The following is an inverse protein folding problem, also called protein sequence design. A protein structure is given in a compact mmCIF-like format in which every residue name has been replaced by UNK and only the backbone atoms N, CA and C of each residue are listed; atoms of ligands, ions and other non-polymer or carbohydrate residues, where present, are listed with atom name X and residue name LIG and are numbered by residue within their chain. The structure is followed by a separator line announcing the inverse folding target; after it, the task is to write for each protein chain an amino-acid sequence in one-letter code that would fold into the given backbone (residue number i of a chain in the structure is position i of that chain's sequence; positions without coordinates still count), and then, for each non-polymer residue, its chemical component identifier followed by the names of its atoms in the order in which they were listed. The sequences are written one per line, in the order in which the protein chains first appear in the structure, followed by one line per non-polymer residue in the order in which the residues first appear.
data_IF_405886290252
#
_entry.id   IF_405886290252
#
_cell.length_a   1.000
_cell.length_b   1.000
_cell.length_c   1.000
_cell.angle_alpha   90.00
_cell.angle_beta   90.00
_cell.angle_gamma   90.00
#
_symmetry.space_group_name_H-M   'P 1'
#
loop_
_entity.id
_entity.type
_entity.pdbx_description
1 polymer ?
#
# COMPACT_ATOMS: atom_id res chain seq x y z
N UNK A 1 77.44 -37.37 -20.52
CA UNK A 1 77.26 -38.54 -21.81
C UNK A 1 75.97 -38.84 -21.58
N UNK A 2 75.25 -38.78 -22.91
CA UNK A 2 74.12 -39.69 -23.11
C UNK A 2 73.64 -40.44 -23.40
N UNK A 3 72.72 -41.33 -23.79
CA UNK A 3 71.53 -40.70 -24.53
C UNK A 3 69.98 -41.77 -24.34
N UNK A 4 68.94 -40.46 -24.26
CA UNK A 4 68.03 -40.13 -25.19
C UNK A 4 66.49 -41.36 -25.24
N UNK A 5 65.31 -41.01 -25.10
CA UNK A 5 64.25 -40.65 -25.87
C UNK A 5 62.97 -40.40 -25.61
N UNK A 6 62.60 -39.76 -26.39
CA UNK A 6 60.58 -39.40 -27.03
C UNK A 6 59.80 -39.20 -25.75
N UNK A 7 58.96 -38.65 -25.56
CA UNK A 7 58.39 -37.42 -26.89
C UNK A 7 56.60 -37.00 -26.23
N UNK A 8 55.93 -36.35 -27.00
CA UNK A 8 54.81 -36.29 -27.05
C UNK A 8 53.99 -35.03 -26.14
N UNK A 9 53.18 -34.27 -26.88
CA UNK A 9 52.69 -32.95 -26.47
C UNK A 9 51.15 -32.76 -26.02
N UNK A 10 50.63 -31.63 -25.45
CA UNK A 10 49.44 -31.34 -25.21
C UNK A 10 48.44 -31.43 -25.65
N UNK A 11 46.73 -31.54 -25.91
CA UNK A 11 46.35 -30.31 -24.86
C UNK A 11 44.57 -30.67 -24.22
N UNK A 12 44.29 -29.81 -23.34
CA UNK A 12 42.70 -29.17 -23.27
C UNK A 12 41.97 -29.80 -23.56
N UNK A 13 40.57 -29.30 -22.21
CA UNK A 13 38.66 -29.24 -22.20
C UNK A 13 38.48 -30.23 -22.59
N UNK A 14 37.17 -30.65 -21.91
CA UNK A 14 35.75 -30.87 -21.87
C UNK A 14 34.75 -31.61 -20.75
N UNK A 15 33.55 -31.07 -20.32
CA UNK A 15 32.43 -31.96 -20.01
C UNK A 15 32.25 -32.76 -20.77
N UNK A 16 30.68 -33.84 -20.53
CA UNK A 16 29.30 -33.24 -20.15
C UNK A 16 29.03 -34.23 -18.94
N UNK A 17 27.39 -33.75 -19.42
CA UNK A 17 26.00 -33.99 -17.87
C UNK A 17 25.44 -35.57 -17.86
N UNK A 18 24.47 -35.36 -16.97
CA UNK A 18 23.50 -36.56 -16.76
C UNK A 18 23.48 -37.52 -16.22
N UNK A 19 22.50 -38.48 -15.57
CA UNK A 19 21.01 -38.19 -15.87
C UNK A 19 20.66 -38.87 -13.66
N UNK A 20 19.64 -38.75 -13.96
CA UNK A 20 18.30 -39.80 -13.58
C UNK A 20 18.00 -39.37 -11.86
N UNK A 21 16.48 -38.85 -12.27
CA UNK A 21 15.12 -39.14 -11.77
C UNK A 21 14.38 -38.66 -12.29
N UNK A 22 13.11 -39.28 -13.14
CA UNK A 22 12.70 -38.91 -14.32
C UNK A 22 10.49 -38.96 -13.08
N UNK A 23 9.67 -37.30 -13.57
CA UNK A 23 8.66 -37.57 -14.30
C UNK A 23 7.85 -38.63 -13.94
N UNK A 24 6.68 -38.60 -13.20
CA UNK A 24 5.19 -39.25 -13.86
C UNK A 24 3.89 -38.12 -13.89
N UNK A 25 3.11 -37.55 -14.85
CA UNK A 25 2.74 -36.27 -14.91
C UNK A 25 1.57 -37.31 -15.52
N UNK A 26 0.05 -37.28 -14.64
CA UNK A 26 -1.38 -37.30 -15.33
C UNK A 26 -1.61 -38.36 -16.04
N UNK A 27 -3.70 -38.31 -15.62
CA UNK A 27 -4.41 -39.00 -16.25
C UNK A 27 -6.06 -38.06 -16.29
N UNK A 28 -6.58 -38.00 -17.11
CA UNK A 28 -8.13 -37.56 -17.05
C UNK A 28 -8.19 -36.23 -17.44
N UNK A 29 -8.74 -36.59 -18.73
CA UNK A 29 -9.49 -36.92 -19.70
C UNK A 29 -10.31 -35.62 -19.58
N UNK A 30 -11.15 -35.67 -20.87
CA UNK A 30 -12.22 -34.83 -21.82
C UNK A 30 -13.43 -34.51 -21.00
N UNK A 31 -14.24 -33.90 -20.84
CA UNK A 31 -15.49 -33.60 -21.43
C UNK A 31 -16.33 -32.60 -21.99
N UNK A 32 -16.35 -32.43 -23.34
CA UNK A 32 -17.45 -31.42 -23.84
C UNK A 32 -18.50 -31.47 -23.24
N UNK A 33 -19.40 -30.45 -23.30
CA UNK A 33 -20.71 -30.47 -22.76
C UNK A 33 -21.53 -28.97 -23.42
N UNK A 34 -21.96 -28.48 -24.45
CA UNK A 34 -22.86 -27.86 -24.27
C UNK A 34 -24.61 -27.45 -23.44
N UNK A 35 -24.44 -25.65 -22.94
CA UNK A 35 -26.26 -25.88 -23.12
C UNK A 35 -26.26 -24.38 -23.11
N UNK A 36 -26.97 -23.86 -23.97
CA UNK A 36 -27.66 -22.56 -23.70
C UNK A 36 -28.55 -22.67 -22.77
N UNK A 37 -28.59 -21.42 -22.27
CA UNK A 37 -30.02 -20.66 -22.01
C UNK A 37 -30.16 -19.24 -21.98
N UNK A 38 -30.53 -18.47 -22.37
CA UNK A 38 -31.30 -17.03 -22.30
C UNK A 38 -32.23 -17.00 -21.04
N UNK A 39 -31.87 -15.91 -20.62
CA UNK A 39 -33.21 -15.07 -19.47
C UNK A 39 -32.82 -13.54 -19.78
N UNK A 40 -33.72 -13.15 -19.47
CA UNK A 40 -33.79 -11.06 -19.63
C UNK A 40 -34.20 -10.95 -18.66
N UNK A 41 -33.21 -9.59 -17.94
CA UNK A 41 -33.56 -8.59 -17.01
C UNK A 41 -33.81 -9.09 -15.67
N UNK A 42 -34.25 -7.58 -14.78
CA UNK A 42 -34.37 -5.89 -15.08
C UNK A 42 -32.90 -5.67 -14.16
N UNK A 43 -32.77 -4.09 -14.42
CA UNK A 43 -32.59 -2.86 -13.90
C UNK A 43 -32.58 -2.83 -12.23
N UNK A 44 -31.53 -2.12 -11.73
CA UNK A 44 -31.61 -2.11 -10.07
C UNK A 44 -31.18 -2.81 -9.40
N UNK A 45 -29.89 -1.49 -8.65
CA UNK A 45 -29.85 -0.29 -8.50
C UNK A 45 -29.54 0.04 -7.07
N UNK A 46 -28.24 0.48 -6.54
CA UNK A 46 -27.59 0.63 -5.35
C UNK A 46 -27.66 -0.30 -4.39
N UNK A 47 -26.19 -0.75 -4.14
CA UNK A 47 -25.52 -0.97 -2.80
C UNK A 47 -23.99 -1.58 -2.95
N UNK A 48 -23.39 -1.44 -4.11
CA UNK A 48 -22.25 -1.87 -4.40
C UNK A 48 -20.97 -0.93 -4.21
N UNK A 49 -20.97 0.10 -3.69
CA UNK A 49 -19.70 0.81 -4.08
C UNK A 49 -18.29 0.51 -3.01
N UNK A 50 -18.36 0.05 -1.91
CA UNK A 50 -17.63 -0.31 -1.06
C UNK A 50 -17.28 -1.61 -1.19
N UNK A 51 -17.84 -2.48 -1.31
CA UNK A 51 -17.53 -3.71 -1.25
C UNK A 51 -16.02 -4.20 -2.85
N UNK A 52 -16.41 -3.56 -3.77
CA UNK A 52 -15.73 -3.62 -5.20
C UNK A 52 -14.36 -3.20 -4.83
N UNK A 53 -14.35 -2.19 -3.79
CA UNK A 53 -13.10 -1.25 -3.24
C UNK A 53 -12.10 -2.43 -3.10
N UNK A 54 -12.08 -3.28 -2.05
CA UNK A 54 -11.54 -3.87 -0.93
C UNK A 54 -11.21 -5.49 -1.90
N UNK A 55 -12.27 -5.86 -2.40
CA UNK A 55 -11.99 -7.02 -3.44
C UNK A 55 -11.10 -7.21 -4.89
N UNK A 56 -10.79 -6.05 -5.39
CA UNK A 56 -9.99 -5.57 -6.50
C UNK A 56 -8.58 -5.13 -6.20
N UNK A 57 -8.56 -4.34 -5.18
CA UNK A 57 -7.15 -3.81 -4.37
C UNK A 57 -6.23 -5.08 -4.06
N UNK A 58 -7.27 -6.03 -3.12
CA UNK A 58 -6.55 -7.01 -2.38
C UNK A 58 -6.08 -8.43 -3.16
N UNK A 59 -7.12 -8.13 -4.55
CA UNK A 59 -6.53 -8.87 -5.71
C UNK A 59 -5.33 -9.29 -5.88
N UNK A 60 -5.05 -7.77 -6.03
CA UNK A 60 -3.91 -7.38 -6.45
C UNK A 60 -2.36 -6.90 -5.71
N UNK A 61 -2.79 -6.36 -4.19
CA UNK A 61 -1.72 -6.42 -3.47
C UNK A 61 -0.93 -6.88 -2.70
N UNK A 62 -0.92 -8.54 -3.33
CA UNK A 62 0.45 -9.19 -2.67
C UNK A 62 1.57 -8.62 -2.96
N UNK A 63 2.35 -7.46 -3.43
CA UNK A 63 3.20 -6.96 -4.10
C UNK A 63 4.42 -6.06 -3.43
N UNK A 64 4.66 -6.88 -2.31
CA UNK A 64 5.92 -6.42 -1.41
C UNK A 64 7.05 -7.05 -1.92
N UNK A 65 7.87 -7.08 -2.91
CA UNK A 65 8.94 -7.67 -3.44
C UNK A 65 10.37 -7.91 -3.02
N UNK A 66 10.19 -9.14 -2.56
CA UNK A 66 11.78 -9.14 -1.63
C UNK A 66 13.03 -9.95 -2.81
N UNK A 67 14.17 -9.29 -3.31
CA UNK A 67 15.10 -9.85 -4.01
C UNK A 67 16.68 -10.07 -3.35
N UNK A 68 16.70 -11.10 -2.96
CA UNK A 68 18.17 -12.28 -2.80
C UNK A 68 19.47 -11.65 -3.48
N UNK A 69 20.70 -10.89 -3.28
CA UNK A 69 21.66 -11.07 -4.19
C UNK A 69 22.65 -12.10 -4.85
N UNK A 70 21.42 -13.63 -4.76
CA UNK A 70 21.36 -15.02 -6.06
C UNK A 70 20.63 -14.58 -6.66
N UNK A 71 19.70 -13.51 -7.13
CA UNK A 71 18.32 -13.11 -8.47
C UNK A 71 17.77 -14.29 -8.58
N UNK A 72 17.60 -15.10 -6.97
CA UNK A 72 15.93 -15.70 -7.27
C UNK A 72 15.13 -15.41 -6.14
N UNK A 73 13.77 -15.50 -7.05
CA UNK A 73 11.86 -15.16 -5.99
C UNK A 73 11.61 -16.02 -5.23
N UNK A 74 10.96 -15.84 -3.94
CA UNK A 74 9.61 -16.38 -3.65
C UNK A 74 8.35 -15.61 -3.72
N UNK A 75 7.75 -16.40 -4.82
CA UNK A 75 5.99 -16.30 -5.25
C UNK A 75 5.35 -17.39 -4.43
N UNK A 76 4.07 -16.94 -3.95
CA UNK A 76 3.38 -17.50 -3.51
C UNK A 76 1.84 -16.95 -4.00
N UNK A 77 1.45 -18.11 -4.74
CA UNK A 77 0.35 -18.02 -5.36
C UNK A 77 -1.07 -18.34 -5.22
N UNK A 78 -1.96 -17.59 -4.95
CA UNK A 78 -3.44 -18.43 -4.28
C UNK A 78 -4.26 -18.04 -5.35
N UNK A 79 -5.06 -18.82 -5.71
CA UNK A 79 -6.36 -19.06 -6.56
C UNK A 79 -7.59 -19.23 -5.81
N UNK A 80 -8.64 -19.10 -5.86
CA UNK A 80 -9.85 -19.45 -5.64
C UNK A 80 -11.04 -19.03 -5.94
N UNK A 81 -12.40 -20.00 -6.16
CA UNK A 81 -13.59 -19.51 -6.41
C UNK A 81 -14.33 -18.98 -5.56
N UNK A 82 -15.20 -18.60 -6.32
CA UNK A 82 -16.72 -17.97 -5.15
C UNK A 82 -17.97 -19.13 -5.50
N UNK A 83 -18.40 -18.57 -4.54
CA UNK A 83 -20.34 -19.40 -4.17
C UNK A 83 -20.50 -18.03 -3.80
N UNK A 84 -22.27 -17.57 -3.64
CA UNK A 84 -22.66 -16.66 -3.37
C UNK A 84 -24.07 -17.32 -2.31
N UNK A 85 -24.20 -16.55 -1.49
CA UNK A 85 -25.46 -17.15 -0.76
C UNK A 85 -26.13 -15.98 -0.32
N UNK A 86 -27.13 -15.33 -0.55
CA UNK A 86 -27.94 -13.94 0.21
C UNK A 86 -28.77 -14.37 0.92
N UNK A 87 -28.94 -13.33 2.06
CA UNK A 87 -30.06 -13.28 3.36
C UNK A 87 -30.08 -12.01 3.79
N UNK A 88 -31.53 -11.86 3.49
CA UNK A 88 -31.92 -10.12 4.05
C UNK A 88 -32.23 -10.31 5.61
N UNK A 89 -32.09 -9.03 5.94
CA UNK A 89 -32.22 -8.59 7.20
C UNK A 89 -32.46 -7.44 7.50
N UNK A 90 -34.15 -6.95 8.00
CA UNK A 90 -34.39 -5.85 8.27
C UNK A 90 -34.23 -5.32 9.38
N UNK A 91 -34.33 -3.57 9.73
CA UNK A 91 -34.42 -3.12 11.22
C UNK A 91 -33.66 -2.79 11.75
N UNK A 92 -33.38 -1.59 12.65
CA UNK A 92 -34.12 -0.73 13.05
C UNK A 92 -33.78 0.69 13.17
N UNK A 93 -33.98 1.99 12.86
CA UNK A 93 -33.58 2.76 13.79
C UNK A 93 -33.68 3.29 14.77
N UNK A 94 -32.34 3.87 15.74
CA UNK A 94 -32.89 4.69 16.87
C UNK A 94 -31.99 5.75 16.92
N UNK A 95 -31.96 6.70 17.23
CA UNK A 95 -31.10 8.14 17.50
C UNK A 95 -30.80 8.15 18.62
N UNK A 96 -29.53 9.24 19.25
CA UNK A 96 -29.61 10.12 20.05
C UNK A 96 -28.83 9.73 21.12
N UNK A 97 -28.53 11.08 21.99
CA UNK A 97 -27.53 11.91 21.61
C UNK A 97 -26.37 12.25 22.15
N UNK A 98 -25.44 12.99 22.24
CA UNK A 98 -24.39 13.48 22.78
C UNK A 98 -24.52 14.17 24.10
N UNK A 99 -23.33 13.95 24.98
CA UNK A 99 -22.77 15.02 26.01
C UNK A 99 -21.87 14.93 26.39
N UNK A 100 -20.98 15.60 26.12
CA UNK A 100 -19.23 16.24 26.53
C UNK A 100 -19.38 16.34 27.87
N UNK A 101 -17.88 15.85 28.61
CA UNK A 101 -17.23 16.68 29.58
C UNK A 101 -15.43 16.49 30.42
N UNK A 102 -14.80 17.43 29.53
CA UNK A 102 -13.57 17.11 30.00
C UNK A 102 -13.33 16.82 31.51
N UNK A 103 -11.89 15.99 31.87
CA UNK A 103 -11.17 16.26 33.09
C UNK A 103 -9.94 15.43 32.78
N UNK A 104 -8.31 15.58 32.39
CA UNK A 104 -7.81 16.53 33.09
C UNK A 104 -7.18 15.78 33.88
N UNK A 105 -5.69 14.65 33.17
CA UNK A 105 -4.26 14.56 33.94
C UNK A 105 -3.25 15.01 33.25
N UNK A 106 -2.49 15.84 34.07
CA UNK A 106 -0.99 16.01 33.69
C UNK A 106 -0.29 14.37 33.31
N UNK A 107 0.92 14.78 32.65
CA UNK A 107 1.77 13.34 32.27
C UNK A 107 2.81 14.14 31.37
N UNK A 108 3.63 14.89 31.59
CA UNK A 108 5.22 15.37 30.79
C UNK A 108 5.89 13.82 30.26
N UNK A 109 5.73 14.02 28.81
CA UNK A 109 7.10 12.78 27.98
C UNK A 109 6.70 13.32 26.66
N UNK A 110 8.26 14.67 26.43
CA UNK A 110 8.21 14.88 25.07
C UNK A 110 7.83 14.31 23.87
N UNK A 111 6.92 14.56 23.34
CA UNK A 111 6.37 14.70 21.56
C UNK A 111 6.44 16.25 21.67
N UNK A 112 7.40 17.19 21.01
CA UNK A 112 6.78 18.53 21.09
C UNK A 112 5.81 18.79 20.00
N UNK A 113 4.57 18.77 20.47
CA UNK A 113 3.78 19.26 20.19
C UNK A 113 3.98 19.86 18.87
N UNK A 114 2.93 19.37 17.28
CA UNK A 114 3.23 20.52 16.01
C UNK A 114 3.55 22.01 16.11
N UNK A 115 4.12 22.39 15.74
CA UNK A 115 4.41 24.33 16.12
C UNK A 115 2.78 25.00 15.63
N UNK A 116 1.79 24.28 14.95
CA UNK A 116 0.37 24.82 14.76
C UNK A 116 -0.50 23.49 14.34
N UNK A 117 -0.88 22.55 15.12
CA UNK A 117 -1.37 21.76 15.74
C UNK A 117 -3.14 21.91 14.56
N UNK A 118 -3.65 23.53 14.90
CA UNK A 118 -4.63 23.63 14.24
C UNK A 118 -4.19 24.09 12.57
N UNK A 119 -3.37 23.90 11.68
CA UNK A 119 -2.68 23.93 10.37
C UNK A 119 -1.26 22.92 10.21
N UNK A 120 -1.92 21.20 10.03
CA UNK A 120 -0.80 20.96 9.53
C UNK A 120 -0.51 20.60 8.13
N UNK A 121 0.98 20.92 8.01
CA UNK A 121 1.36 20.96 6.56
C UNK A 121 1.49 22.31 6.11
N UNK A 122 1.87 23.31 7.21
CA UNK A 122 2.25 24.71 7.01
C UNK A 122 3.64 24.65 7.20
N UNK A 123 4.23 24.02 8.72
CA UNK A 123 5.49 24.50 9.05
C UNK A 123 6.72 23.24 7.81
N UNK A 124 6.00 22.84 6.42
CA UNK A 124 7.15 21.99 5.96
C UNK A 124 7.74 20.61 6.38
N UNK A 125 9.16 20.61 6.84
CA UNK A 125 9.87 19.59 7.69
C UNK A 125 9.00 19.70 9.08
N UNK A 126 8.25 20.11 9.29
CA UNK A 126 7.63 20.35 10.83
C UNK A 126 7.27 19.18 11.06
N UNK A 127 6.08 18.40 10.32
CA UNK A 127 6.03 16.93 10.50
C UNK A 127 6.44 15.99 11.41
N UNK A 128 5.93 15.92 12.71
CA UNK A 128 7.02 15.10 13.55
C UNK A 128 6.05 14.09 14.59
N UNK A 129 6.42 12.87 14.65
CA UNK A 129 6.00 12.06 15.45
C UNK A 129 6.82 10.66 15.98
N UNK A 130 6.55 10.13 16.85
CA UNK A 130 7.70 9.16 18.07
C UNK A 130 7.62 8.04 16.79
N UNK A 131 9.11 8.21 16.13
CA UNK A 131 9.84 7.02 15.22
C UNK A 131 9.64 5.54 16.17
N UNK A 132 9.53 4.77 15.74
CA UNK A 132 9.61 3.35 15.66
C UNK A 132 10.83 3.50 16.05
N UNK A 133 11.22 2.02 17.23
CA UNK A 133 12.29 1.86 17.81
C UNK A 133 12.79 0.43 17.73
N UNK A 134 14.12 -0.20 17.88
CA UNK A 134 14.57 -1.09 17.97
C UNK A 134 14.27 -2.07 18.82
N UNK A 135 13.35 -1.87 20.10
CA UNK A 135 13.52 -2.70 21.45
C UNK A 135 13.70 -3.92 21.04
N UNK A 136 14.31 -4.42 22.21
CA UNK A 136 14.52 -6.11 22.31
C UNK A 136 12.93 -6.60 22.05
N UNK A 137 12.49 -7.86 21.61
CA UNK A 137 11.79 -8.57 21.54
C UNK A 137 11.45 -9.76 22.67
N UNK A 138 12.72 -9.79 23.24
CA UNK A 138 13.49 -10.64 23.90
C UNK A 138 12.40 -10.41 25.19
N UNK A 139 11.99 -12.34 25.89
CA UNK A 139 10.72 -12.69 26.50
C UNK A 139 9.13 -12.21 26.07
N UNK A 140 8.94 -11.75 24.45
CA UNK A 140 7.91 -12.30 24.10
C UNK A 140 7.78 -13.58 23.53
N UNK A 141 6.45 -14.26 23.97
CA UNK A 141 6.11 -15.95 23.75
C UNK A 141 6.02 -16.06 22.21
N UNK A 142 6.16 -16.39 21.34
CA UNK A 142 5.96 -17.34 19.86
C UNK A 142 5.39 -18.39 20.35
N UNK A 143 4.35 -18.48 19.45
CA UNK A 143 3.30 -19.94 18.97
C UNK A 143 2.88 -19.75 17.99
N UNK A 144 2.72 -20.70 16.72
CA UNK A 144 1.53 -20.34 15.39
C UNK A 144 0.47 -19.88 16.04
N UNK A 145 -0.33 -20.70 17.08
CA UNK A 145 -1.44 -19.92 17.27
C UNK A 145 -1.73 -18.97 18.65
N UNK A 146 -0.49 -18.11 18.73
CA UNK A 146 -0.49 -16.79 19.25
C UNK A 146 0.24 -15.81 18.45
N UNK A 147 0.06 -16.68 17.12
CA UNK A 147 1.00 -15.40 15.82
C UNK A 147 0.35 -14.10 15.98
N UNK A 148 -0.63 -13.80 15.93
CA UNK A 148 -1.64 -12.27 15.95
C UNK A 148 -1.22 -11.75 17.19
N UNK A 149 -1.32 -12.20 17.98
CA UNK A 149 -0.71 -11.60 20.24
C UNK A 149 1.04 -11.13 19.70
N UNK A 150 1.21 -12.26 19.78
CA UNK A 150 2.71 -12.02 19.27
C UNK A 150 3.53 -10.94 18.11
N UNK A 151 2.29 -10.54 17.23
CA UNK A 151 2.68 -9.48 16.15
C UNK A 151 2.44 -8.27 16.54
N UNK A 152 0.96 -8.26 18.00
CA UNK A 152 0.40 -6.83 18.60
C UNK A 152 1.39 -6.47 19.47
N UNK A 153 1.92 -7.39 20.36
CA UNK A 153 3.33 -7.08 21.68
C UNK A 153 4.07 -6.62 21.13
N UNK A 154 4.53 -7.06 20.00
CA UNK A 154 5.85 -6.66 18.91
C UNK A 154 5.93 -5.35 18.85
N UNK A 155 4.27 -4.82 17.92
CA UNK A 155 4.08 -3.38 17.60
C UNK A 155 4.18 -2.18 18.88
N UNK A 156 3.50 -2.90 19.79
CA UNK A 156 3.36 -2.34 20.69
C UNK A 156 4.46 -1.53 21.65
N UNK A 157 5.74 -2.45 21.80
CA UNK A 157 6.79 -2.35 21.85
C UNK A 157 7.64 -1.53 20.71
N UNK A 158 7.23 -1.71 19.20
CA UNK A 158 8.37 -0.86 18.17
C UNK A 158 7.85 -0.08 17.62
N UNK A 159 6.69 -0.14 17.65
CA UNK A 159 5.67 0.94 17.01
C UNK A 159 4.18 1.02 17.38
N UNK A 160 4.03 1.63 18.75
CA UNK A 160 2.34 1.68 19.12
C UNK A 160 1.37 2.21 17.89
N UNK A 161 1.77 3.02 17.08
CA UNK A 161 0.75 3.37 16.01
C UNK A 161 0.53 2.50 15.85
N UNK A 162 1.59 1.33 15.04
CA UNK A 162 1.13 0.60 13.90
C UNK A 162 0.22 -0.39 14.63
N UNK A 163 0.44 -0.66 16.61
CA UNK A 163 -0.41 -1.77 16.95
C UNK A 163 -1.38 -0.97 17.15
N UNK A 164 -2.02 0.63 17.10
CA UNK A 164 -3.11 0.87 16.97
C UNK A 164 -4.12 0.83 15.83
N UNK A 165 -3.34 0.93 14.58
CA UNK A 165 -3.92 0.58 13.45
C UNK A 165 -4.62 -0.29 13.25
N UNK A 166 -3.55 -2.11 13.73
CA UNK A 166 -4.13 -3.29 13.58
C UNK A 166 -5.26 -3.69 14.21
N UNK A 167 -5.38 -2.86 15.82
CA UNK A 167 -6.16 -3.36 16.46
C UNK A 167 -7.62 -2.43 16.25
N UNK A 168 -7.09 -1.44 15.42
CA UNK A 168 -8.55 -0.93 15.08
C UNK A 168 -9.35 -1.35 14.07
N UNK A 169 -8.35 -1.91 12.93
CA UNK A 169 -8.64 -2.32 11.66
C UNK A 169 -9.37 -3.63 11.59
N UNK A 170 -8.49 -4.68 12.91
CA UNK A 170 -9.24 -5.54 13.18
C UNK A 170 -10.71 -5.65 13.46
N UNK A 171 -11.58 -4.38 14.03
CA UNK A 171 -12.47 -4.53 14.43
C UNK A 171 -13.38 -3.86 13.64
N UNK A 172 -13.20 -3.62 12.26
CA UNK A 172 -13.75 -2.97 11.19
C UNK A 172 -14.96 -2.89 10.76
N UNK A 173 -16.11 -2.80 10.68
CA UNK A 173 -17.28 -3.40 10.70
C UNK A 173 -17.52 -4.33 9.45
N UNK A 174 -16.39 -4.01 8.47
CA UNK A 174 -15.87 -4.59 7.34
C UNK A 174 -15.57 -6.57 7.66
N UNK A 175 -15.04 -6.49 8.58
CA UNK A 175 -14.43 -8.30 9.10
C UNK A 175 -15.44 -8.78 8.87
N UNK A 176 -16.54 -8.68 9.65
CA UNK A 176 -17.69 -10.10 9.83
C UNK A 176 -18.14 -10.64 8.19
N UNK A 177 -17.77 -9.52 6.72
CA UNK A 177 -18.24 -9.60 5.36
C UNK A 177 -17.65 -10.01 4.61
N UNK A 178 -15.97 -9.61 4.99
CA UNK A 178 -14.63 -9.50 4.14
C UNK A 178 -13.42 -10.34 4.41
N UNK A 179 -13.50 -10.56 5.61
CA UNK A 179 -12.57 -11.32 6.74
C UNK A 179 -11.89 -10.42 7.21
N UNK A 180 -11.45 -9.84 8.58
CA UNK A 180 -10.31 -8.92 8.61
C UNK A 180 -8.91 -9.21 7.81
N UNK A 181 -8.25 -8.02 8.31
CA UNK A 181 -6.77 -7.84 7.37
C UNK A 181 -5.86 -9.08 7.58
N UNK A 182 -6.20 -9.46 8.85
CA UNK A 182 -5.48 -10.52 9.51
C UNK A 182 -5.43 -11.98 8.87
N UNK A 183 -6.71 -12.58 9.06
CA UNK A 183 -7.12 -13.65 8.21
C UNK A 183 -7.03 -13.47 6.26
N UNK A 184 -7.01 -12.38 6.12
CA UNK A 184 -7.05 -12.31 4.34
C UNK A 184 -5.18 -11.93 3.84
N UNK A 185 -4.70 -11.54 4.82
CA UNK A 185 -2.99 -11.59 4.79
C UNK A 185 -2.39 -12.00 5.10
N UNK A 186 -2.45 -12.46 6.27
CA UNK A 186 -1.49 -13.50 7.30
C UNK A 186 -1.37 -14.96 7.31
N UNK A 187 -0.25 -15.12 6.47
CA UNK A 187 -0.14 -16.39 6.39
C UNK A 187 0.71 -17.54 6.23
N UNK A 188 2.23 -16.76 6.78
CA UNK A 188 3.43 -17.09 7.11
C UNK A 188 3.64 -17.40 9.17
N UNK A 189 2.65 -18.16 9.77
CA UNK A 189 3.04 -18.16 11.22
C UNK A 189 3.64 -19.14 11.92
N UNK A 190 5.43 -19.92 10.57
CA UNK A 190 5.48 -20.77 11.04
C UNK A 190 7.01 -20.30 12.02
N UNK A 191 7.07 -19.35 12.23
CA UNK A 191 8.00 -18.73 13.23
C UNK A 191 8.08 -17.12 13.62
N UNK A 192 8.41 -16.44 14.67
CA UNK A 192 8.66 -15.16 15.25
C UNK A 192 9.23 -14.63 14.00
N UNK A 193 10.00 -14.86 13.50
CA UNK A 193 10.86 -14.31 12.52
C UNK A 193 9.86 -13.91 10.65
N UNK A 194 9.00 -14.94 10.78
CA UNK A 194 8.22 -15.28 9.66
C UNK A 194 7.09 -13.99 9.84
N UNK A 195 6.57 -13.75 11.09
CA UNK A 195 5.84 -12.75 11.12
C UNK A 195 6.02 -11.55 11.09
N UNK A 196 7.00 -11.35 11.98
CA UNK A 196 7.47 -9.98 11.55
C UNK A 196 8.06 -9.66 9.76
N UNK A 197 8.44 -10.75 9.45
CA UNK A 197 8.95 -9.86 7.93
C UNK A 197 7.00 -9.69 7.11
N UNK A 198 6.17 -9.90 7.64
CA UNK A 198 4.86 -9.59 7.20
C UNK A 198 4.02 -8.80 7.99
N UNK A 199 4.59 -7.74 9.09
CA UNK A 199 3.93 -6.81 10.05
C UNK A 199 3.88 -5.63 9.21
N UNK A 200 4.89 -5.42 8.37
CA UNK A 200 4.36 -3.72 7.38
C UNK A 200 3.04 -4.30 5.99
N UNK A 201 2.71 -5.35 5.82
CA UNK A 201 2.01 -5.85 4.62
C UNK A 201 0.77 -5.84 5.35
N UNK A 202 0.31 -6.42 6.98
CA UNK A 202 -0.44 -6.68 8.33
C UNK A 202 -0.58 -4.79 8.30
N UNK A 203 0.10 -4.18 8.91
CA UNK A 203 0.13 -2.63 9.41
C UNK A 203 -0.91 -1.89 7.88
N UNK A 204 -0.38 -1.63 6.77
CA UNK A 204 -0.60 -1.70 5.35
C UNK A 204 -2.32 -1.83 5.46
N UNK A 205 -2.72 -3.00 5.36
CA UNK A 205 -4.00 -4.06 4.96
C UNK A 205 -5.19 -3.25 6.02
N UNK A 206 -4.67 -3.30 7.30
CA UNK A 206 -5.42 -3.15 8.40
C UNK A 206 -5.37 -1.17 8.20
N UNK A 207 -4.65 -0.47 8.00
CA UNK A 207 -4.63 0.80 7.97
C UNK A 207 -6.02 1.16 6.58
N UNK A 208 -6.62 0.29 5.28
CA UNK A 208 -7.32 0.14 4.91
C UNK A 208 -8.64 -0.06 5.72
N UNK A 209 -8.56 -1.20 6.57
CA UNK A 209 -9.84 -1.83 6.89
C UNK A 209 -10.00 -0.73 7.91
N UNK A 210 -9.18 0.24 8.85
CA UNK A 210 -9.06 1.03 9.68
C UNK A 210 -9.97 2.62 9.15
N UNK A 211 -9.36 2.99 7.96
CA UNK A 211 -9.74 4.31 7.81
C UNK A 211 -11.60 4.05 6.66
N UNK A 212 -11.17 2.46 6.27
CA UNK A 212 -13.05 2.48 5.84
C UNK A 212 -13.43 2.36 6.61
N UNK A 213 -13.27 1.58 7.50
CA UNK A 213 -14.22 1.35 8.51
C UNK A 213 -14.83 3.05 9.35
N UNK A 214 -14.42 4.19 9.27
CA UNK A 214 -15.02 5.46 9.54
C UNK A 214 -15.04 5.98 8.84
N UNK A 215 -14.74 5.70 7.12
CA UNK A 215 -15.58 5.94 6.32
C UNK A 215 -17.20 5.62 6.19
N UNK A 216 -17.87 6.95 5.10
CA UNK A 216 -18.95 6.96 4.93
C UNK A 216 -19.56 7.90 3.51
N UNK A 217 -19.66 7.01 2.59
CA UNK A 217 -19.93 7.71 1.12
C UNK A 217 -20.94 9.26 1.52
N UNK A 218 -20.46 9.80 0.82
CA UNK A 218 -19.00 10.27 0.08
C UNK A 218 -17.67 10.52 0.74
N UNK A 219 -17.60 11.10 2.42
CA UNK A 219 -16.67 10.87 3.07
C UNK A 219 -15.81 9.74 2.86
N UNK A 220 -14.46 10.08 2.71
CA UNK A 220 -13.15 9.33 2.97
C UNK A 220 -12.72 10.20 4.44
N UNK A 221 -12.50 9.06 5.17
CA UNK A 221 -11.15 9.08 6.39
C UNK A 221 -10.04 8.63 6.13
N UNK A 222 -9.22 9.39 6.72
CA UNK A 222 -7.93 9.27 6.29
C UNK A 222 -7.31 9.31 8.19
N UNK A 223 -6.83 8.09 8.80
CA UNK A 223 -6.49 8.20 10.35
C UNK A 223 -5.13 8.43 9.72
N UNK A 224 -4.57 9.25 10.41
CA UNK A 224 -3.02 9.72 10.04
C UNK A 224 -2.19 9.14 11.64
N UNK A 225 -2.88 9.66 12.86
CA UNK A 225 -2.22 8.82 14.17
C UNK A 225 -3.71 8.94 15.04
N UNK A 226 -3.42 8.68 16.35
CA UNK A 226 -4.81 8.42 17.64
C UNK A 226 -5.31 9.52 17.71
N UNK A 227 -4.63 10.63 17.43
CA UNK A 227 -4.59 12.68 17.62
C UNK A 227 -5.27 12.97 16.42
N UNK A 228 -5.10 12.40 15.51
CA UNK A 228 -4.99 13.20 13.85
C UNK A 228 -5.54 12.53 12.89
N UNK A 229 -6.84 12.88 12.54
CA UNK A 229 -7.58 12.79 11.34
C UNK A 229 -8.15 13.13 10.77
N UNK A 230 -8.32 13.10 8.87
CA UNK A 230 -9.19 13.96 8.49
C UNK A 230 -10.28 12.96 7.82
N UNK A 231 -10.99 13.94 7.65
CA UNK A 231 -12.69 13.15 6.88
C UNK A 231 -12.97 14.35 5.61
N UNK A 232 -12.94 14.03 4.94
CA UNK A 232 -12.61 14.82 3.49
C UNK A 232 -14.14 14.10 2.68
N UNK A 233 -14.63 15.15 2.27
CA UNK A 233 -15.91 14.79 0.89
C UNK A 233 -15.99 14.55 -0.64
N UNK A 234 -16.09 14.14 -0.98
CA UNK A 234 -16.25 13.97 -2.86
C UNK A 234 -14.87 14.06 -3.54
N UNK A 235 -14.11 13.14 -3.15
CA UNK A 235 -12.90 12.87 -2.91
C UNK A 235 -12.40 12.09 -4.29
N UNK A 236 -13.72 11.00 -4.61
CA UNK A 236 -14.16 10.14 -5.50
C UNK A 236 -13.68 10.65 -7.29
N UNK A 237 -14.16 9.96 -8.37
CA UNK A 237 -14.35 10.19 -9.74
C UNK A 237 -16.06 10.84 -10.12
N UNK A 238 -15.78 11.82 -10.29
CA UNK A 238 -17.14 12.69 -11.37
C UNK A 238 -18.47 11.18 -11.15
N UNK A 239 -18.11 9.99 -11.72
CA UNK A 239 -18.85 8.97 -12.09
C UNK A 239 -19.16 8.09 -11.02
N UNK A 240 -18.72 8.28 -9.92
CA UNK A 240 -18.67 8.07 -8.33
C UNK A 240 -19.03 9.22 -7.74
N UNK A 241 -20.03 9.90 -8.30
CA UNK A 241 -20.37 11.29 -7.31
C UNK A 241 -19.33 12.08 -6.89
N UNK A 242 -18.11 12.00 -6.88
CA UNK A 242 -16.94 12.97 -6.13
C UNK A 242 -16.67 14.12 -7.59
N UNK A 243 -15.54 14.58 -7.07
CA UNK A 243 -15.32 15.77 -7.98
C UNK A 243 -13.97 15.76 -8.43
N UNK A 244 -13.38 14.44 -8.41
CA UNK A 244 -12.08 14.57 -8.95
C UNK A 244 -11.81 13.63 -10.49
N UNK A 245 -11.18 13.16 -11.03
CA UNK A 245 -10.53 12.00 -12.10
C UNK A 245 -10.19 10.72 -11.47
N UNK A 246 -10.95 9.59 -12.39
CA UNK A 246 -9.69 8.44 -11.98
C UNK A 246 -8.07 8.80 -12.26
N UNK A 247 -7.15 7.81 -11.28
CA UNK A 247 -6.28 7.97 -11.28
C UNK A 247 -5.56 7.40 -12.46
N UNK A 248 -6.17 6.60 -12.80
CA UNK A 248 -5.21 5.77 -14.50
C UNK A 248 -5.17 6.83 -15.87
N UNK A 249 -5.65 8.02 -15.30
CA UNK A 249 -5.74 9.05 -16.61
C UNK A 249 -4.00 9.41 -16.27
N UNK A 250 -3.16 9.41 -15.51
CA UNK A 250 -2.15 9.96 -15.57
C UNK A 250 -1.12 8.67 -16.12
N UNK A 251 -1.65 8.01 -16.57
CA UNK A 251 -0.93 7.15 -17.73
C UNK A 251 -0.92 7.34 -18.69
N UNK A 252 -1.60 8.42 -19.12
CA UNK A 252 -1.66 9.31 -20.21
C UNK A 252 -0.68 11.01 -20.58
N UNK A 253 0.00 10.75 -19.32
CA UNK A 253 0.30 11.95 -18.79
C UNK A 253 1.94 11.82 -19.91
N UNK A 254 2.51 13.51 -19.68
CA UNK A 254 3.95 13.41 -20.30
C UNK A 254 4.98 12.88 -19.21
N UNK A 255 4.62 12.74 -18.53
CA UNK A 255 5.73 12.07 -16.87
C UNK A 255 5.04 10.42 -17.14
N UNK A 256 4.58 9.78 -17.56
CA UNK A 256 4.09 8.13 -17.68
C UNK A 256 5.09 7.75 -18.72
N UNK A 257 6.20 7.76 -19.50
CA UNK A 257 6.94 7.24 -19.84
C UNK A 257 8.44 7.01 -19.23
N UNK A 258 8.59 7.99 -17.91
CA UNK A 258 9.74 8.34 -16.87
C UNK A 258 10.05 6.92 -15.99
N UNK A 259 8.88 6.11 -16.04
CA UNK A 259 8.85 4.69 -15.16
C UNK A 259 7.76 3.90 -16.04
N UNK A 260 8.13 3.03 -17.23
CA UNK A 260 6.58 2.69 -17.57
C UNK A 260 6.41 1.68 -17.02
N UNK A 261 5.25 1.01 -17.67
CA UNK A 261 4.58 -0.41 -16.48
C UNK A 261 5.81 -1.95 -16.80
N UNK A 262 5.52 -2.44 -15.89
CA UNK A 262 6.71 -3.38 -16.02
C UNK A 262 6.11 -4.63 -16.65
N UNK A 263 4.67 -5.01 -16.82
CA UNK A 263 4.39 -6.16 -17.80
C UNK A 263 4.88 -6.79 -17.47
N UNK A 264 4.97 -7.85 -18.25
CA UNK A 264 5.68 -9.88 -17.83
C UNK A 264 6.59 -9.42 -17.03
N UNK A 265 6.96 -8.77 -16.62
CA UNK A 265 8.89 -8.55 -15.60
C UNK A 265 8.57 -7.63 -14.79
N UNK A 266 7.86 -8.27 -14.15
CA UNK A 266 7.67 -6.88 -12.64
C UNK A 266 8.56 -6.98 -12.02
N UNK A 267 9.97 -7.48 -12.31
CA UNK A 267 10.96 -6.89 -11.59
C UNK A 267 12.14 -6.07 -12.55
N UNK A 268 11.56 -6.01 -13.95
CA UNK A 268 12.27 -5.04 -14.46
C UNK A 268 12.81 -3.84 -13.88
N UNK A 269 14.48 -3.70 -13.97
CA UNK A 269 14.86 -2.22 -13.46
C UNK A 269 14.29 -1.28 -13.86
N UNK A 270 13.74 -0.14 -13.31
CA UNK A 270 12.74 1.25 -13.78
C UNK A 270 11.33 0.84 -14.44
N UNK A 271 10.89 -0.08 -14.24
CA UNK A 271 9.54 -0.07 -14.31
C UNK A 271 8.78 0.18 -13.44
N UNK A 272 7.52 -0.19 -13.55
CA UNK A 272 6.57 0.83 -12.09
C UNK A 272 5.25 -0.64 -12.20
N UNK A 273 5.58 -1.48 -11.04
CA UNK A 273 5.11 -2.50 -11.23
C UNK A 273 3.87 -1.48 -10.30
N UNK A 274 3.58 -0.71 -9.65
CA UNK A 274 2.49 -0.06 -9.03
C UNK A 274 1.93 0.43 -10.08
N UNK A 275 1.57 0.68 -10.85
CA UNK A 275 1.07 1.05 -12.47
C UNK A 275 -0.09 0.04 -13.21
N UNK A 276 0.47 -1.21 -12.76
CA UNK A 276 0.03 -2.63 -13.22
C UNK A 276 -0.97 -2.86 -12.37
N UNK A 277 -1.18 -2.26 -10.89
CA UNK A 277 -2.14 -2.46 -9.80
C UNK A 277 -3.10 -1.03 -9.86
N UNK A 278 -2.66 -0.02 -9.45
CA UNK A 278 -3.16 0.85 -9.06
C UNK A 278 -3.66 2.31 -10.15
N UNK A 279 -2.73 1.88 -11.54
CA UNK A 279 -3.24 3.24 -12.04
C UNK A 279 -3.69 2.00 -13.28
N UNK A 280 -4.37 0.97 -13.37
CA UNK A 280 -4.87 -0.30 -14.23
C UNK A 280 -6.31 0.29 -14.92
N UNK A 281 -6.79 -0.38 -15.79
CA UNK A 281 -8.30 0.23 -16.15
C UNK A 281 -8.22 0.73 -17.33
N UNK A 282 -9.60 1.63 -17.59
CA UNK A 282 -9.61 2.55 -18.78
C UNK A 282 -10.91 3.02 -18.39
N UNK A 283 -11.06 4.12 -17.59
CA UNK A 283 -12.50 4.76 -16.86
C UNK A 283 -13.40 5.21 -17.67
N UNK A 284 -13.43 4.88 -19.50
CA UNK A 284 -14.38 5.53 -20.23
C UNK A 284 -14.92 3.90 -20.89
N UNK A 285 -14.48 2.41 -20.27
CA UNK A 285 -14.97 1.39 -21.00
C UNK A 285 -16.00 0.71 -20.00
N UNK A 286 -16.80 1.37 -19.48
CA UNK A 286 -17.90 0.95 -18.47
C UNK A 286 -17.17 -0.19 -17.07
N UNK A 287 -16.38 -0.97 -17.58
CA UNK A 287 -15.27 -1.95 -16.45
C UNK A 287 -15.03 -0.98 -15.24
N UNK A 288 -15.15 -1.33 -14.04
CA UNK A 288 -14.38 -1.21 -12.89
C UNK A 288 -12.91 -1.31 -12.64
N UNK A 289 -12.10 -0.73 -12.64
CA UNK A 289 -11.09 -1.29 -11.71
C UNK A 289 -10.40 -0.54 -11.09
N UNK A 290 -9.32 -1.11 -10.34
CA UNK A 290 -8.77 -0.06 -9.08
C UNK A 290 -7.81 1.52 -9.63
N UNK A 291 -7.73 1.29 -11.18
CA UNK A 291 -7.24 2.81 -11.69
C UNK A 291 -8.59 3.72 -11.92
N UNK A 292 -10.03 3.56 -11.60
CA UNK A 292 -11.26 4.33 -11.69
C UNK A 292 -11.49 5.14 -10.80
N UNK A 293 -10.68 4.76 -9.40
CA UNK A 293 -10.48 5.69 -8.05
C UNK A 293 -10.17 6.94 -8.08
N UNK A 294 -10.72 7.97 -7.65
CA UNK A 294 -10.25 9.34 -7.63
C UNK A 294 -9.46 9.80 -7.42
N UNK A 295 -9.07 10.57 -6.27
CA UNK A 295 -7.88 11.59 -5.88
C UNK A 295 -7.62 10.94 -4.01
N UNK A 296 -9.06 10.89 -3.47
CA UNK A 296 -9.51 10.10 -2.07
C UNK A 296 -8.80 8.98 -2.37
N UNK A 297 -8.66 7.86 -2.77
CA UNK A 297 -8.16 6.69 -2.98
C UNK A 297 -6.44 6.14 -3.44
N UNK A 298 -6.25 7.64 -4.01
CA UNK A 298 -4.63 7.59 -4.65
C UNK A 298 -4.32 8.65 -2.88
N UNK A 299 -4.68 8.63 -2.02
CA UNK A 299 -4.04 9.65 -0.60
C UNK A 299 -4.56 8.55 0.36
N UNK A 300 -5.22 7.94 0.01
CA UNK A 300 -5.51 6.35 0.80
C UNK A 300 -4.15 5.52 0.74
N UNK A 301 -4.46 4.96 -0.57
CA UNK A 301 -2.84 4.42 -0.57
C UNK A 301 -2.05 5.06 -0.34
N UNK A 302 -1.36 6.44 -0.66
CA UNK A 302 -0.56 6.99 -0.23
C UNK A 302 -0.26 6.48 1.45
N UNK A 303 -0.94 7.26 2.26
CA UNK A 303 -1.02 6.94 3.84
C UNK A 303 -0.68 5.33 4.36
N UNK A 304 -1.02 4.19 3.57
CA UNK A 304 -0.97 3.17 3.85
C UNK A 304 0.70 2.63 3.21
N UNK A 305 1.26 3.22 2.52
CA UNK A 305 2.52 3.11 1.98
C UNK A 305 3.42 3.61 3.12
N UNK A 306 2.77 5.03 3.88
CA UNK A 306 3.91 5.84 4.85
C UNK A 306 3.63 4.67 6.30
N UNK A 307 2.31 4.26 6.38
CA UNK A 307 2.34 3.03 7.53
C UNK A 307 3.45 1.71 6.88
N UNK A 308 3.40 1.46 5.92
CA UNK A 308 3.87 0.36 5.68
C UNK A 308 5.79 0.27 5.58
N UNK A 309 6.43 1.96 5.58
CA UNK A 309 7.87 2.41 5.65
C UNK A 309 8.03 2.36 7.07
N UNK A 310 7.25 3.13 8.08
CA UNK A 310 7.55 2.80 9.39
C UNK A 310 7.25 1.70 10.03
N UNK A 311 6.42 0.85 9.86
CA UNK A 311 6.69 -0.74 10.07
C UNK A 311 7.91 -1.64 9.79
N UNK A 312 8.56 -0.74 8.04
CA UNK A 312 9.65 -1.67 8.17
C UNK A 312 11.10 -1.19 8.86
N UNK A 313 11.20 0.23 9.32
CA UNK A 313 12.07 0.80 10.22
C UNK A 313 11.71 -0.10 11.03
N UNK A 314 10.51 -0.37 11.75
CA UNK A 314 10.81 -1.06 13.08
C UNK A 314 10.59 -2.13 13.44
N UNK A 315 11.19 -2.77 12.04
CA UNK A 315 11.41 -4.21 11.94
C UNK A 315 12.68 -4.66 11.16
N UNK A 316 13.28 -3.78 10.93
CA UNK A 316 14.40 -3.53 10.17
C UNK A 316 15.60 -5.19 10.28
N UNK A 317 15.21 -5.35 11.29
CA UNK A 317 16.44 -6.77 11.88
C UNK A 317 15.60 -7.59 11.52
N UNK A 318 14.71 -7.58 11.05
CA UNK A 318 13.60 -9.18 10.68
C UNK A 318 13.94 -9.45 8.84
N UNK A 319 14.54 -7.99 8.43
CA UNK A 319 15.32 -8.33 7.12
C UNK A 319 16.50 -9.02 7.30
N UNK A 320 16.09 -9.99 5.79
CA UNK A 320 17.58 -10.63 5.91
C UNK A 320 18.37 -9.99 5.62
N UNK A 321 19.92 -9.66 5.44
CA UNK A 321 21.10 -9.17 5.17
C UNK A 321 21.62 -8.91 3.99
N UNK A 322 21.32 -8.33 3.30
CA UNK A 322 21.49 -8.26 1.39
C UNK A 322 19.73 -8.53 0.79
N UNK A 323 19.05 -9.13 1.41
CA UNK A 323 17.79 -8.78 0.64
C UNK A 323 17.29 -7.46 0.44
N UNK A 324 16.48 -7.01 -0.35
CA UNK A 324 16.46 -6.14 -0.91
C UNK A 324 14.34 -5.90 -0.54
N UNK A 325 14.03 -5.28 -0.59
CA UNK A 325 12.43 -4.85 -0.54
C UNK A 325 11.64 -3.57 -1.25
N UNK A 326 10.65 -3.23 -1.03
CA UNK A 326 9.87 -2.36 -2.04
C UNK A 326 9.26 -1.29 -1.20
N UNK A 327 9.57 -0.68 0.29
CA UNK A 327 9.22 0.25 1.07
C UNK A 327 8.89 1.30 1.10
N UNK A 328 10.35 1.39 0.79
CA UNK A 328 10.51 3.28 0.02
C UNK A 328 10.51 3.15 -1.65
N UNK A 329 10.25 2.08 -2.22
CA UNK A 329 10.14 2.50 -3.53
C UNK A 329 8.42 2.87 -4.05
N UNK A 330 7.36 2.31 -2.83
CA UNK A 330 6.25 2.56 -2.74
C UNK A 330 5.91 3.89 -2.72
N UNK A 331 6.33 4.42 -1.35
CA UNK A 331 5.56 5.51 -0.86
C UNK A 331 6.17 6.63 -1.73
N UNK A 332 7.44 6.44 -2.39
CA UNK A 332 8.06 7.42 -3.56
C UNK A 332 7.33 7.78 -4.39
N UNK A 333 6.86 6.02 -5.21
CA UNK A 333 6.29 6.06 -6.73
C UNK A 333 5.08 6.88 -6.10
N UNK A 334 4.01 6.96 -4.62
CA UNK A 334 2.66 7.45 -4.60
C UNK A 334 2.78 8.99 -4.31
N UNK A 335 4.14 9.14 -3.83
CA UNK A 335 4.20 10.68 -3.71
C UNK A 335 4.55 11.28 -4.92
N UNK A 336 4.58 10.63 -6.46
CA UNK A 336 5.43 10.45 -7.54
C UNK A 336 3.44 10.85 -8.27
N UNK A 337 2.87 9.99 -8.15
CA UNK A 337 1.93 9.73 -8.38
C UNK A 337 0.98 10.82 -8.18
N UNK A 338 0.81 11.29 -6.59
CA UNK A 338 0.19 12.30 -5.98
C UNK A 338 0.59 13.53 -7.05
N UNK A 339 1.68 14.53 -6.83
CA UNK A 339 2.08 15.48 -7.79
C UNK A 339 1.75 15.35 -9.33
N UNK A 340 1.91 13.85 -9.95
CA UNK A 340 1.02 14.00 -11.39
C UNK A 340 0.11 14.47 -11.22
N UNK A 341 -0.92 13.56 -10.29
CA UNK A 341 -2.31 13.46 -10.53
C UNK A 341 -2.29 15.46 -10.31
N UNK A 342 -2.18 16.53 -9.49
CA UNK A 342 -2.08 17.40 -9.05
C UNK A 342 -2.02 18.41 -10.32
N UNK A 343 -0.61 17.74 -11.00
CA UNK A 343 0.31 18.53 -12.57
C UNK A 343 -1.06 17.90 -13.17
N UNK A 344 -1.46 17.72 -13.91
CA UNK A 344 -2.83 16.81 -14.90
C UNK A 344 -3.85 17.37 -14.48
N UNK A 345 -4.33 17.43 -12.86
CA UNK A 345 -5.26 18.38 -13.08
C UNK A 345 -5.68 19.61 -13.19
N UNK A 346 -4.46 20.66 -12.56
CA UNK A 346 -4.17 21.75 -13.43
C UNK A 346 -4.33 22.16 -14.77
N UNK A 347 -4.09 20.98 -15.24
CA UNK A 347 -3.76 21.23 -17.18
C UNK A 347 -4.68 21.16 -18.29
N UNK A 348 -5.16 19.92 -17.14
CA UNK A 348 -6.70 19.25 -18.18
C UNK A 348 -8.16 18.96 -17.56
N UNK A 349 -8.22 19.38 -15.62
CA UNK A 349 -9.08 18.88 -14.98
C UNK A 349 -9.10 20.22 -14.22
N UNK A 350 -9.65 21.53 -14.83
CA UNK A 350 -9.10 22.49 -13.79
C UNK A 350 -10.21 22.81 -12.46
N UNK A 351 -11.54 22.07 -13.16
CA UNK A 351 -12.69 21.79 -11.52
C UNK A 351 -12.45 21.03 -10.48
N UNK A 352 -11.63 19.99 -10.73
CA UNK A 352 -11.01 19.11 -9.71
C UNK A 352 -9.65 20.02 -9.60
N UNK A 353 -8.92 20.75 -9.87
CA UNK A 353 -7.92 21.50 -9.53
C UNK A 353 -8.74 22.48 -8.74
N UNK A 354 -9.53 22.98 -8.60
CA UNK A 354 -10.06 24.35 -8.39
C UNK A 354 -10.50 23.84 -6.82
N UNK A 355 -11.60 22.54 -7.58
CA UNK A 355 -12.04 21.65 -5.90
C UNK A 355 -11.19 21.52 -4.69
N UNK A 356 -9.75 20.88 -5.27
CA UNK A 356 -8.83 20.15 -4.30
C UNK A 356 -8.13 21.67 -3.50
N UNK A 357 -7.70 22.86 -4.20
CA UNK A 357 -7.39 24.06 -3.95
C UNK A 357 -8.43 25.13 -2.95
N UNK A 358 -9.23 24.74 -3.33
CA UNK A 358 -10.43 25.58 -2.35
C UNK A 358 -10.86 24.89 -1.49
N UNK A 359 -10.85 23.48 -1.31
CA UNK A 359 -10.94 22.87 0.19
C UNK A 359 -9.69 22.57 0.97
N UNK A 360 -10.08 23.11 2.15
CA UNK A 360 -8.79 23.13 3.08
C UNK A 360 -8.51 21.55 3.22
N UNK A 361 -9.75 20.75 3.33
CA UNK A 361 -9.32 19.50 3.79
C UNK A 361 -8.66 18.40 3.20
N UNK A 362 -8.91 18.52 1.76
CA UNK A 362 -7.78 18.30 0.53
C UNK A 362 -6.21 18.43 0.66
N UNK A 363 -6.38 20.01 1.30
CA UNK A 363 -5.45 20.76 0.93
C UNK A 363 -4.35 20.38 2.39
N UNK A 364 -4.91 20.16 3.51
CA UNK A 364 -4.57 19.50 4.41
C UNK A 364 -3.90 17.94 4.91
N UNK A 365 -4.78 17.43 4.31
CA UNK A 365 -4.58 15.70 4.25
C UNK A 365 -3.40 15.57 3.05
N UNK A 366 -3.51 16.27 2.05
CA UNK A 366 -2.63 15.98 1.00
C UNK A 366 -1.34 16.50 2.01
N UNK A 367 -0.57 17.97 2.10
CA UNK A 367 0.46 18.03 3.05
C UNK A 367 0.78 17.34 4.04
N UNK A 368 -0.24 16.99 4.74
CA UNK A 368 -0.04 15.91 5.46
C UNK A 368 0.61 14.45 5.74
N UNK A 369 -0.30 14.05 4.75
CA UNK A 369 0.46 12.61 3.95
C UNK A 369 2.23 13.14 3.55
N UNK A 370 2.09 14.00 2.29
CA UNK A 370 3.43 14.19 2.38
C UNK A 370 4.39 14.45 2.79
N UNK A 371 3.96 15.26 3.91
CA UNK A 371 5.29 15.84 5.72
C UNK A 371 5.75 14.64 6.54
N UNK A 372 4.27 13.66 6.28
CA UNK A 372 5.14 12.49 6.94
C UNK A 372 6.10 11.14 6.63
N UNK A 373 5.24 11.18 4.81
CA UNK A 373 5.99 10.24 3.75
C UNK A 373 7.33 10.81 3.84
N UNK A 374 7.23 12.39 3.72
CA UNK A 374 9.39 12.88 3.94
C UNK A 374 9.75 12.70 5.14
N UNK A 375 9.45 12.41 6.50
CA UNK A 375 9.75 12.33 7.55
C UNK A 375 10.33 10.58 7.59
N UNK A 376 9.03 9.62 7.35
CA UNK A 376 10.25 8.36 7.24
C UNK A 376 11.10 8.32 6.20
N UNK A 377 11.06 8.64 4.87
CA UNK A 377 11.91 8.82 3.70
C UNK A 377 13.49 9.02 4.57
N UNK A 378 13.17 10.07 5.12
CA UNK A 378 14.56 10.63 5.54
C UNK A 378 14.88 9.81 6.98
N UNK A 379 14.19 9.56 7.96
CA UNK A 379 14.66 8.52 9.26
C UNK A 379 14.82 7.27 8.20
N UNK A 380 15.02 6.57 7.16
CA UNK A 380 15.22 5.41 6.84
C UNK A 380 16.07 5.68 5.38
N UNK A 381 16.56 6.98 4.93
CA UNK A 381 17.57 7.31 4.24
C UNK A 381 19.08 6.21 4.03
N UNK A 382 19.23 5.96 4.90
CA UNK A 382 20.60 5.20 4.99
C UNK A 382 20.23 3.45 4.96
N UNK A 383 19.20 3.57 5.19
CA UNK A 383 18.40 2.02 4.83
C UNK A 383 18.25 1.17 3.43
N UNK A 384 19.10 1.05 2.95
CA UNK A 384 19.66 0.36 1.20
C UNK A 384 18.81 -0.51 1.48
N UNK A 385 18.05 -1.52 1.98
CA UNK A 385 17.84 -2.74 1.78
C UNK A 385 15.90 -2.45 1.65
N UNK A 386 15.72 -1.14 2.21
CA UNK A 386 14.64 -0.75 2.33
C UNK A 386 14.05 -0.14 1.18
N UNK A 387 14.87 -0.57 -0.70
CA UNK A 387 14.36 0.21 -1.58
C UNK A 387 15.21 -0.76 -2.58
N UNK A 388 14.64 -0.67 -4.25
CA UNK A 388 14.97 -1.58 -5.12
C UNK A 388 16.06 -0.52 -5.79
N UNK A 389 15.10 0.49 -6.25
CA UNK A 389 15.33 1.52 -6.77
C UNK A 389 14.61 2.62 -6.29
N UNK A 390 14.88 3.03 -5.07
CA UNK A 390 14.48 4.44 -4.26
C UNK A 390 15.33 5.56 -4.42
N UNK A 391 16.60 5.67 -4.93
CA UNK A 391 17.13 7.28 -5.27
C UNK A 391 16.68 7.40 -7.00
N UNK A 392 16.30 6.68 -7.57
CA UNK A 392 15.87 7.28 -8.95
C UNK A 392 14.67 7.19 -9.20
N UNK A 393 14.02 7.02 -7.71
CA UNK A 393 12.12 7.11 -7.85
C UNK A 393 11.96 8.87 -7.05
N UNK A 394 13.37 9.11 -6.20
CA UNK A 394 13.21 10.05 -5.11
C UNK A 394 13.64 11.18 -6.41
N UNK A 395 14.77 11.15 -7.13
CA UNK A 395 14.14 12.53 -8.55
C UNK A 395 13.60 12.47 -9.13
N UNK A 396 12.36 11.41 -9.20
CA UNK A 396 11.46 12.02 -9.96
C UNK A 396 10.18 12.92 -8.96
N UNK A 397 10.36 12.31 -7.72
CA UNK A 397 9.56 13.28 -6.75
C UNK A 397 10.41 14.41 -6.59
N UNK A 398 11.35 14.90 -6.52
CA UNK A 398 12.16 15.92 -6.74
C UNK A 398 11.96 16.81 -7.67
N UNK A 399 11.34 16.38 -8.94
CA UNK A 399 11.26 17.00 -10.31
C UNK A 399 10.62 18.22 -9.84
N UNK A 400 10.97 19.87 -9.98
CA UNK A 400 10.33 20.94 -9.34
C UNK A 400 8.97 21.24 -10.37
N UNK A 401 8.92 20.75 -11.03
CA UNK A 401 7.69 21.35 -12.44
C UNK A 401 6.48 20.21 -11.27
N UNK A 402 6.99 19.25 -10.96
CA UNK A 402 5.79 18.40 -10.32
C UNK A 402 5.85 18.70 -9.01
N UNK A 403 6.72 19.41 -7.82
CA UNK A 403 6.41 19.65 -6.91
C UNK A 403 6.45 21.13 -6.45
N UNK A 404 5.90 21.99 -7.34
CA UNK A 404 5.68 23.06 -7.46
C UNK A 404 4.29 23.22 -7.23
N UNK A 405 3.40 21.71 -7.53
CA UNK A 405 1.83 21.53 -7.13
C UNK A 405 1.75 21.88 -5.78
N UNK A 406 2.67 20.71 -4.80
CA UNK A 406 2.49 20.53 -3.77
C UNK A 406 2.92 22.03 -3.07
N UNK A 407 4.08 22.90 -3.33
CA UNK A 407 4.12 24.31 -2.99
C UNK A 407 3.24 24.94 -3.24
N UNK A 408 2.52 24.84 -4.42
CA UNK A 408 1.31 26.04 -4.43
C UNK A 408 -0.02 25.71 -3.21
N UNK A 409 -0.66 24.40 -3.26
CA UNK A 409 -0.74 23.79 -2.23
C UNK A 409 -0.79 23.96 -0.72
N UNK A 410 0.46 24.25 -0.14
CA UNK A 410 1.09 24.77 1.12
C UNK A 410 0.96 26.34 0.68
N UNK A 411 1.60 27.21 -0.23
CA UNK A 411 1.25 28.34 -0.46
C UNK A 411 -0.62 29.06 0.09
N UNK A 412 -1.30 28.16 -0.24
CA UNK A 412 -2.10 28.66 0.30
C UNK A 412 -2.90 28.13 1.76
N UNK A 413 -2.85 27.09 1.96
CA UNK A 413 -2.55 26.58 3.47
C UNK A 413 -2.10 27.58 4.29
N UNK A 414 -0.92 28.12 4.38
CA UNK A 414 -0.09 28.95 4.93
C UNK A 414 0.01 30.30 4.94
N UNK A 415 -1.25 30.68 4.51
CA UNK A 415 -1.50 32.36 4.44
C UNK A 415 -2.35 32.54 5.73
#
# INVERSE_FOLDING_TARGET
MGPVHDAAAHPIRASPSTQAHAQECAAGEHFEGDHERVWAGPSGGGKHTVLEFLDEDAKNDGAMMCRNASGHRLLTLVTLTSLLTLVLGLAGCTSSPDDGSSSGRDGTNGGGAPLHPERPGCAGNAYAETLPTNASLDGLSFSAASSQQYLLDALDLRFPLGKFIVSEGLTSPYAPTQKNCFEQYFTEVSSAPKVLLQASQIVHECGHYLDLGKAKDPTSVYVIREDLSFSCEQGDTTDRKGMTFARSRIRKDAYATKRRTCGADETAKGCDFYADIYLNGDPDDAKFESGDQGYNLLLEEASQYVNSLATALAFEDAHKRGSRITERDGILTFLWYIERYLKLAKESYPDTYAFIHSNACWRQVTLTIWDRAWFYLNATKTMSELGLDAEALEELVRDETLTAEIDALRALECQ
#
